data_IF_785742198048
#
_entry.id   IF_785742198048
#
_cell.length_a   1.000
_cell.length_b   1.000
_cell.length_c   1.000
_cell.angle_alpha   90.00
_cell.angle_beta   90.00
_cell.angle_gamma   90.00
#
_symmetry.space_group_name_H-M   'P 1'
#
loop_
_entity.id
_entity.type
_entity.pdbx_description
1 polymer ?
#
# COMPACT_ATOMS: atom_id res chain seq x y z
N UNK A 1 -0.29 1.15 -18.27
CA UNK A 1 -1.04 1.48 -17.25
C UNK A 1 -1.30 3.00 -16.29
N UNK A 2 0.00 2.58 -15.36
CA UNK A 2 0.28 4.01 -14.98
C UNK A 2 1.51 4.15 -14.40
N UNK A 3 2.16 4.52 -13.78
CA UNK A 3 4.04 4.67 -14.03
C UNK A 3 4.82 3.50 -13.06
N UNK A 4 3.82 2.66 -13.18
CA UNK A 4 4.33 0.97 -12.45
C UNK A 4 5.15 0.38 -13.43
N UNK A 5 4.62 -1.40 -13.85
CA UNK A 5 5.00 -1.87 -14.73
C UNK A 5 4.74 -1.69 -16.11
N UNK A 6 5.74 -1.54 -16.90
CA UNK A 6 5.44 -0.70 -18.43
C UNK A 6 4.85 -2.39 -18.97
N UNK A 7 4.81 -3.42 -18.84
CA UNK A 7 4.49 -4.44 -19.77
C UNK A 7 4.71 -5.92 -18.42
N UNK A 8 3.92 -6.68 -19.34
CA UNK A 8 4.29 -8.11 -18.22
C UNK A 8 5.75 -8.91 -18.28
N UNK A 9 6.39 -8.73 -19.09
CA UNK A 9 7.75 -9.02 -18.86
C UNK A 9 8.49 -8.83 -17.67
N UNK A 10 8.31 -7.30 -17.62
CA UNK A 10 8.63 -6.53 -16.62
C UNK A 10 8.17 -7.30 -14.84
N UNK A 11 6.58 -6.95 -15.46
CA UNK A 11 5.88 -7.60 -13.77
C UNK A 11 6.39 -8.65 -13.44
N UNK A 12 6.59 -9.81 -14.21
CA UNK A 12 6.74 -11.46 -14.18
C UNK A 12 8.51 -11.29 -13.37
N UNK A 13 9.06 -9.85 -14.18
CA UNK A 13 10.49 -9.79 -13.71
C UNK A 13 10.68 -9.62 -12.09
N UNK A 14 9.58 -8.27 -11.92
CA UNK A 14 9.01 -7.95 -10.71
C UNK A 14 8.87 -8.67 -9.53
N UNK A 15 8.07 -9.81 -10.25
CA UNK A 15 7.32 -11.00 -9.18
C UNK A 15 8.34 -12.26 -8.68
N UNK A 16 9.35 -12.58 -9.84
CA UNK A 16 10.41 -13.36 -9.42
C UNK A 16 11.64 -12.25 -8.72
N UNK A 17 11.97 -11.50 -8.73
CA UNK A 17 12.63 -10.29 -7.57
C UNK A 17 11.96 -10.22 -6.33
N UNK A 18 10.70 -10.70 -6.47
CA UNK A 18 9.38 -10.23 -5.07
C UNK A 18 10.30 -11.56 -4.02
N UNK A 19 9.52 -12.60 -5.41
CA UNK A 19 10.34 -14.22 -4.81
C UNK A 19 11.44 -14.45 -4.46
N UNK A 20 12.80 -13.87 -5.06
CA UNK A 20 13.74 -14.31 -4.46
C UNK A 20 13.97 -13.62 -2.84
N UNK A 21 13.39 -12.46 -2.31
CA UNK A 21 13.28 -12.07 -1.46
C UNK A 21 12.20 -12.34 -0.47
N UNK A 22 11.73 -13.63 -0.51
CA UNK A 22 11.10 -14.03 0.55
C UNK A 22 9.71 -14.09 0.18
N UNK A 23 8.97 -12.89 -0.66
CA UNK A 23 7.41 -12.46 -0.80
C UNK A 23 7.05 -13.92 -1.98
N UNK A 24 5.75 -14.25 -0.95
CA UNK A 24 4.70 -15.13 -1.71
C UNK A 24 3.49 -14.73 -1.73
N UNK A 25 2.62 -13.36 -1.56
CA UNK A 25 1.99 -13.13 -2.34
C UNK A 25 2.09 -11.35 -2.30
N UNK A 26 1.57 -10.85 -3.47
CA UNK A 26 1.18 -9.85 -3.90
C UNK A 26 0.33 -8.89 -3.92
N UNK A 27 -0.04 -8.05 -3.66
CA UNK A 27 -1.40 -6.90 -4.25
C UNK A 27 -0.55 -5.61 -5.42
N UNK A 28 -1.33 -6.66 -6.60
CA UNK A 28 -1.68 -5.71 -7.60
C UNK A 28 -2.18 -4.69 -7.43
N UNK A 29 -1.65 -3.03 -7.02
CA UNK A 29 -2.55 -1.99 -6.75
C UNK A 29 -2.08 -0.89 -7.80
N UNK A 30 -2.25 -0.96 -8.95
CA UNK A 30 -2.10 0.55 -9.89
C UNK A 30 -3.15 1.61 -9.08
N UNK A 31 -2.54 2.65 -9.18
CA UNK A 31 -3.60 3.49 -9.49
C UNK A 31 -4.44 3.80 -9.83
N UNK A 32 -5.68 4.49 -9.40
CA UNK A 32 -6.91 4.85 -9.82
C UNK A 32 -6.87 6.18 -10.87
N UNK A 33 -5.87 6.91 -10.94
CA UNK A 33 -6.09 8.70 -11.45
C UNK A 33 -5.52 8.65 -12.41
N UNK A 34 -6.16 8.31 -13.62
CA UNK A 34 -5.59 8.42 -14.78
C UNK A 34 -6.26 9.12 -15.84
N UNK A 35 -6.43 10.53 -15.29
CA UNK A 35 -7.42 11.44 -15.99
C UNK A 35 -8.62 11.27 -15.79
N UNK A 36 -9.72 11.87 -16.91
CA UNK A 36 -10.99 11.41 -16.43
C UNK A 36 -11.89 9.85 -17.23
N UNK A 37 -10.85 9.00 -16.70
CA UNK A 37 -11.79 7.74 -16.98
C UNK A 37 -12.52 7.24 -16.52
N UNK A 38 -13.67 6.44 -16.84
CA UNK A 38 -14.68 5.82 -16.24
C UNK A 38 -14.09 5.19 -14.86
N UNK A 39 -14.15 4.74 -13.83
CA UNK A 39 -13.61 4.21 -12.99
C UNK A 39 -13.90 2.76 -12.83
N UNK A 40 -15.15 2.65 -13.49
CA UNK A 40 -15.95 1.06 -13.71
C UNK A 40 -14.84 0.30 -14.38
N UNK A 41 -15.15 0.83 -15.68
CA UNK A 41 -14.00 0.69 -16.60
C UNK A 41 -12.29 0.10 -16.60
N UNK A 42 -12.11 1.15 -15.20
CA UNK A 42 -10.42 1.15 -15.17
C UNK A 42 -10.26 0.01 -13.74
N UNK A 43 -11.38 -0.34 -13.00
CA UNK A 43 -11.18 -1.64 -12.28
C UNK A 43 -11.68 -2.65 -13.01
N UNK A 44 -12.32 -3.18 -14.07
CA UNK A 44 -12.28 -4.06 -15.23
C UNK A 44 -10.99 -4.35 -15.63
N UNK A 45 -10.54 -3.17 -16.14
CA UNK A 45 -9.21 -3.64 -17.10
C UNK A 45 -8.14 -4.01 -15.80
N UNK A 46 -8.04 -3.56 -14.49
CA UNK A 46 -7.16 -4.22 -13.72
C UNK A 46 -7.40 -5.56 -13.31
N UNK A 47 -8.48 -5.94 -13.15
CA UNK A 47 -9.29 -7.18 -13.25
C UNK A 47 -8.54 -8.27 -14.24
N UNK A 48 -8.72 -7.50 -15.79
CA UNK A 48 -8.68 -8.17 -16.38
C UNK A 48 -6.70 -8.43 -16.66
N UNK A 49 -6.17 -7.48 -16.69
CA UNK A 49 -4.55 -7.48 -16.51
C UNK A 49 -4.05 -8.41 -15.06
N UNK A 50 -4.86 -8.62 -14.10
CA UNK A 50 -4.12 -9.04 -13.10
C UNK A 50 -4.31 -10.86 -13.15
N UNK A 51 -5.45 -10.80 -13.87
CA UNK A 51 -5.55 -12.13 -14.53
C UNK A 51 -4.90 -12.66 -15.51
N UNK A 52 -4.51 -11.98 -16.40
CA UNK A 52 -3.39 -12.09 -17.29
C UNK A 52 -1.87 -12.59 -17.00
N UNK A 53 -1.61 -11.71 -15.75
CA UNK A 53 -0.62 -11.89 -15.01
C UNK A 53 -0.48 -13.04 -14.30
N UNK A 54 -1.58 -13.59 -13.73
CA UNK A 54 -1.69 -15.15 -12.88
C UNK A 54 -1.42 -15.74 -13.88
N UNK A 55 -1.71 -15.87 -15.33
CA UNK A 55 -1.54 -16.79 -16.24
C UNK A 55 0.44 -17.21 -16.45
N UNK A 56 0.50 -15.76 -16.84
CA UNK A 56 1.80 -15.37 -17.20
C UNK A 56 2.87 -15.84 -16.30
N UNK A 57 2.50 -16.22 -14.86
CA UNK A 57 3.28 -16.62 -13.82
C UNK A 57 3.60 -17.45 -13.51
N UNK A 58 2.11 -18.26 -14.21
CA UNK A 58 1.84 -19.62 -13.88
C UNK A 58 2.48 -20.45 -15.04
N UNK A 59 2.68 -19.85 -16.30
CA UNK A 59 3.91 -20.42 -17.16
C UNK A 59 5.33 -20.50 -17.32
N UNK A 60 5.58 -18.97 -15.89
CA UNK A 60 6.37 -18.78 -16.02
C UNK A 60 7.65 -19.92 -14.29
N UNK A 61 6.39 -20.53 -14.27
CA UNK A 61 6.75 -21.61 -12.88
C UNK A 61 7.40 -20.75 -11.69
N UNK A 62 6.46 -19.04 -11.73
CA UNK A 62 6.91 -18.15 -10.56
C UNK A 62 5.94 -18.39 -9.55
N UNK A 63 6.06 -19.09 -7.96
CA UNK A 63 5.39 -19.42 -7.17
C UNK A 63 5.06 -17.93 -5.88
N UNK A 64 4.71 -17.37 -6.84
CA UNK A 64 3.84 -15.62 -5.97
C UNK A 64 2.23 -15.46 -6.48
N UNK A 65 1.49 -15.34 -5.30
CA UNK A 65 0.29 -15.18 -5.69
C UNK A 65 0.08 -14.39 -6.14
N UNK A 66 -0.79 -13.34 -6.59
CA UNK A 66 -1.28 -12.31 -7.14
C UNK A 66 -2.69 -11.49 -6.43
N UNK A 67 -2.87 -10.99 -5.78
CA UNK A 67 -3.94 -10.29 -5.69
C UNK A 67 -4.28 -9.34 -6.63
N UNK A 68 -5.81 -8.90 -6.86
CA UNK A 68 -6.35 -8.02 -7.21
C UNK A 68 -6.52 -6.48 -6.46
N UNK A 69 -5.95 -5.75 -6.59
CA UNK A 69 -6.38 -4.46 -5.50
C UNK A 69 -6.54 -2.88 -6.43
N UNK A 70 -6.39 -2.19 -6.15
CA UNK A 70 -6.15 -0.50 -6.74
C UNK A 70 -6.05 0.52 -5.64
N UNK A 71 -4.81 1.11 -5.98
CA UNK A 71 -4.63 2.30 -4.73
C UNK A 71 -5.23 3.41 -5.42
N UNK A 72 -6.11 3.81 -4.63
CA UNK A 72 -7.67 4.79 -5.05
C UNK A 72 -6.97 6.52 -4.65
N UNK A 73 -7.11 7.39 -5.21
CA UNK A 73 -6.66 8.42 -5.28
C UNK A 73 -8.06 9.19 -4.37
N UNK A 74 -7.74 9.92 -3.64
CA UNK A 74 -8.84 10.23 -2.57
C UNK A 74 -8.70 11.44 -2.82
N UNK A 75 -10.09 11.87 -3.61
CA UNK A 75 -10.11 13.57 -3.54
C UNK A 75 -11.62 13.69 -3.39
N UNK A 76 -12.61 15.01 -3.84
CA UNK A 76 -13.56 15.26 -3.25
C UNK A 76 -14.28 14.58 -3.94
N UNK A 77 -14.57 13.80 -4.96
CA UNK A 77 -15.25 13.08 -5.66
C UNK A 77 -15.42 11.43 -4.79
N UNK A 78 -14.72 11.27 -3.94
CA UNK A 78 -14.77 9.99 -2.89
C UNK A 78 -16.09 9.26 -2.33
N UNK A 79 -16.88 10.48 -2.30
CA UNK A 79 -18.67 9.78 -2.08
C UNK A 79 -19.06 9.75 -3.54
N UNK A 80 -19.02 10.05 -4.52
CA UNK A 80 -19.70 8.99 -5.66
C UNK A 80 -19.19 7.73 -5.87
N UNK A 81 -17.29 7.43 -5.96
CA UNK A 81 -16.87 6.07 -5.78
C UNK A 81 -17.49 5.75 -4.76
N UNK A 82 -17.72 5.78 -3.89
CA UNK A 82 -18.32 5.12 -2.82
C UNK A 82 -19.77 4.67 -2.66
N UNK A 83 -20.27 5.33 -3.44
CA UNK A 83 -21.81 5.02 -3.49
C UNK A 83 -21.81 4.01 -4.61
N UNK A 84 -21.05 4.54 -5.77
CA UNK A 84 -21.21 3.59 -7.38
C UNK A 84 -20.38 2.29 -6.89
N UNK A 85 -19.71 1.93 -6.00
CA UNK A 85 -18.74 1.12 -5.43
C UNK A 85 -17.62 0.83 -6.86
N UNK A 86 -17.42 1.77 -7.20
CA UNK A 86 -16.09 2.07 -8.46
C UNK A 86 -14.59 1.87 -8.07
N UNK A 87 -14.63 0.83 -6.82
CA UNK A 87 -13.12 0.46 -6.45
C UNK A 87 -12.82 -0.78 -6.44
N UNK A 88 -11.52 -0.70 -6.43
CA UNK A 88 -10.82 -2.62 -6.07
C UNK A 88 -9.97 -2.13 -4.29
N UNK A 89 -11.18 -2.77 -3.54
CA UNK A 89 -10.28 -3.47 -2.44
C UNK A 89 -9.07 -4.64 -2.33
N UNK A 90 -8.18 -4.57 -1.41
CA UNK A 90 -7.23 -5.18 -1.20
C UNK A 90 -7.26 -7.02 -1.57
N UNK A 91 -7.61 -7.73 -2.50
CA UNK A 91 -8.02 -9.20 -2.33
C UNK A 91 -9.23 -9.46 -2.06
N UNK A 92 -9.72 -8.76 -2.51
CA UNK A 92 -11.85 -8.58 -2.34
C UNK A 92 -12.08 -8.38 -0.74
N UNK A 93 -11.31 -8.26 0.08
CA UNK A 93 -11.60 -7.80 1.70
C UNK A 93 -12.12 -6.81 1.90
N UNK A 94 -12.09 -5.99 2.84
CA UNK A 94 -12.89 -4.79 2.79
C UNK A 94 -11.72 -3.95 3.49
N UNK A 95 -10.12 -4.00 2.63
CA UNK A 95 -9.66 -3.15 2.96
C UNK A 95 -9.13 -2.23 1.81
N UNK A 96 -9.16 -0.92 1.82
CA UNK A 96 -9.17 -0.03 0.64
C UNK A 96 -8.22 0.51 0.96
N UNK A 97 -7.04 0.27 -0.05
CA UNK A 97 -5.77 1.22 0.08
C UNK A 97 -6.03 2.56 -0.93
N UNK A 98 -5.77 3.86 0.47
CA UNK A 98 -6.07 5.01 -0.47
C UNK A 98 -4.65 5.87 -0.14
N UNK A 99 -4.54 6.44 -1.61
CA UNK A 99 -3.58 7.75 -1.46
C UNK A 99 -4.16 9.02 -1.61
N UNK A 100 -3.43 10.25 -1.15
CA UNK A 100 -3.89 11.48 -1.49
C UNK A 100 -3.24 12.21 -1.96
N UNK A 101 -2.85 13.43 -2.75
CA UNK A 101 -1.92 14.23 -3.37
C UNK A 101 -0.87 14.56 -1.88
N UNK A 102 0.47 14.81 -2.45
CA UNK A 102 1.10 14.86 -1.09
C UNK A 102 1.09 16.28 -0.79
N UNK A 103 0.20 17.32 -0.81
CA UNK A 103 0.10 18.59 -0.21
C UNK A 103 -1.15 18.91 0.10
N UNK A 104 -1.75 17.53 0.16
CA UNK A 104 -3.14 16.95 0.40
C UNK A 104 -3.69 18.14 2.20
N UNK A 105 -4.31 18.63 1.98
CA UNK A 105 -4.92 19.19 3.85
C UNK A 105 -5.00 18.21 4.85
N UNK A 106 -4.38 18.08 5.71
CA UNK A 106 -4.72 17.45 6.75
C UNK A 106 -6.10 17.05 7.49
N UNK A 107 -6.92 17.58 7.58
CA UNK A 107 -8.17 17.65 7.66
C UNK A 107 -8.98 17.38 7.13
N UNK A 108 -9.13 17.50 5.44
CA UNK A 108 -9.42 16.50 4.70
C UNK A 108 -9.20 14.79 4.74
N UNK A 109 -7.95 14.69 4.69
CA UNK A 109 -7.41 13.57 5.03
C UNK A 109 -8.27 12.94 5.70
N UNK A 110 -8.60 13.12 7.22
CA UNK A 110 -9.21 12.77 7.76
C UNK A 110 -10.85 12.40 7.73
N UNK A 111 -10.92 13.77 7.78
CA UNK A 111 -13.03 13.56 6.76
C UNK A 111 -12.97 12.04 6.02
N UNK A 112 -12.09 12.27 5.07
CA UNK A 112 -12.22 11.28 3.96
C UNK A 112 -11.77 9.71 4.24
N UNK A 113 -10.73 9.37 5.42
CA UNK A 113 -10.62 8.31 5.86
C UNK A 113 -11.56 7.71 6.85
N UNK A 114 -12.29 8.67 7.63
CA UNK A 114 -13.40 8.37 8.54
C UNK A 114 -14.74 7.83 7.55
N UNK A 115 -15.05 8.81 6.55
CA UNK A 115 -16.15 8.54 5.43
C UNK A 115 -16.05 7.49 5.03
N UNK A 116 -14.56 6.71 4.83
CA UNK A 116 -14.55 5.12 4.66
C UNK A 116 -15.11 4.48 5.56
N UNK A 117 -14.58 4.59 6.86
CA UNK A 117 -15.14 3.84 7.33
C UNK A 117 -16.68 3.51 7.80
N UNK A 118 -17.09 4.89 7.94
CA UNK A 118 -18.45 4.82 7.82
C UNK A 118 -19.27 4.24 7.32
N UNK A 119 -18.83 4.18 5.99
CA UNK A 119 -19.40 2.73 5.08
C UNK A 119 -19.09 1.42 5.01
N UNK A 120 -18.41 1.33 5.90
CA UNK A 120 -17.99 -0.20 5.96
C UNK A 120 -16.94 -0.59 5.49
N UNK A 121 -15.91 0.03 5.03
CA UNK A 121 -14.72 -0.29 5.07
C UNK A 121 -12.73 -0.01 5.67
N UNK A 122 -12.46 -0.30 5.45
CA UNK A 122 -11.40 0.00 6.18
C UNK A 122 -10.33 0.24 5.33
N UNK A 123 -9.61 1.86 6.17
CA UNK A 123 -8.83 2.51 5.20
C UNK A 123 -7.19 2.14 5.33
N UNK A 124 -6.62 1.25 4.47
CA UNK A 124 -5.09 1.46 4.24
C UNK A 124 -4.72 2.83 3.83
N UNK A 125 -3.86 3.73 4.68
CA UNK A 125 -3.63 4.56 4.26
C UNK A 125 -2.26 4.82 3.77
N UNK A 126 -1.61 4.66 2.30
CA UNK A 126 -0.86 4.54 1.46
C UNK A 126 0.18 5.28 1.68
N UNK A 127 1.66 5.73 2.10
CA UNK A 127 2.67 6.13 2.58
C UNK A 127 2.50 7.48 2.67
N UNK A 128 1.99 7.44 4.66
CA UNK A 128 1.70 9.07 5.23
C UNK A 128 2.83 9.84 5.27
N UNK A 129 3.88 8.97 5.77
CA UNK A 129 5.25 9.59 5.70
C UNK A 129 5.80 10.57 4.66
N UNK A 130 4.91 10.73 3.52
CA UNK A 130 5.25 10.99 2.27
C UNK A 130 4.29 12.25 2.03
N UNK A 131 3.38 12.62 2.80
CA UNK A 131 2.51 13.75 2.70
C UNK A 131 2.77 14.87 3.77
N UNK A 132 3.17 16.18 2.98
CA UNK A 132 3.37 17.22 3.81
C UNK A 132 3.06 17.32 5.24
N UNK A 133 1.39 17.44 5.10
CA UNK A 133 0.73 17.70 6.83
C UNK A 133 1.63 16.58 7.58
N UNK A 134 1.79 15.31 7.45
CA UNK A 134 2.21 14.33 8.36
C UNK A 134 3.51 14.67 8.45
N UNK A 135 4.62 15.03 7.13
CA UNK A 135 6.13 15.46 7.80
C UNK A 135 6.49 16.61 8.26
N UNK A 136 5.51 17.81 8.75
CA UNK A 136 4.86 18.93 9.33
C UNK A 136 4.42 18.34 10.65
N UNK A 137 3.58 17.70 10.91
CA UNK A 137 3.01 16.92 12.24
C UNK A 137 2.61 15.81 12.10
N UNK A 138 4.20 14.88 12.40
CA UNK A 138 3.77 13.32 12.39
C UNK A 138 2.99 12.70 13.31
N UNK A 139 2.32 13.64 14.30
CA UNK A 139 1.57 13.17 15.62
C UNK A 139 0.03 13.06 15.08
N UNK A 140 -0.11 13.46 14.11
CA UNK A 140 -1.80 13.08 13.01
C UNK A 140 -1.50 11.63 13.00
N UNK A 141 -0.52 10.97 12.66
CA UNK A 141 -0.92 9.59 12.48
C UNK A 141 -1.53 8.85 13.85
N UNK A 142 -0.59 9.36 15.12
CA UNK A 142 -1.59 8.37 15.73
C UNK A 142 -2.85 8.77 16.46
N UNK A 143 -3.82 9.84 15.90
CA UNK A 143 -5.35 10.02 16.11
C UNK A 143 -5.88 8.69 15.46
N UNK A 144 -5.16 8.89 14.18
CA UNK A 144 -5.97 8.16 12.87
C UNK A 144 -5.66 6.57 12.94
N UNK A 145 -4.18 6.13 13.84
CA UNK A 145 -4.16 4.84 14.24
C UNK A 145 -4.80 4.38 15.32
N UNK A 146 -5.46 5.12 16.37
CA UNK A 146 -6.36 4.80 17.26
C UNK A 146 -7.86 4.69 17.32
N UNK A 147 -8.44 5.22 16.13
CA UNK A 147 -9.48 5.09 14.86
C UNK A 147 -9.50 4.34 14.24
N UNK A 148 -8.64 3.18 14.33
CA UNK A 148 -8.50 1.88 13.26
C UNK A 148 -7.95 2.61 12.09
N UNK A 149 -7.51 3.57 11.44
CA UNK A 149 -6.80 3.57 10.01
C UNK A 149 -5.84 2.55 9.64
N UNK A 150 -5.25 2.04 8.81
CA UNK A 150 -4.34 1.02 8.67
C UNK A 150 -3.11 1.95 8.45
N UNK A 151 -2.23 2.11 8.53
CA UNK A 151 -0.86 2.96 8.47
C UNK A 151 -0.07 1.74 7.35
N UNK A 152 0.72 1.91 6.40
CA UNK A 152 1.58 1.65 5.56
C UNK A 152 2.56 2.59 5.11
N UNK A 153 3.68 1.90 5.58
CA UNK A 153 4.97 2.91 5.07
C UNK A 153 5.68 2.48 4.27
N UNK A 154 6.20 3.20 3.33
CA UNK A 154 6.86 3.05 2.13
C UNK A 154 8.54 2.91 2.46
N UNK A 155 8.73 1.16 2.09
CA UNK A 155 10.20 0.74 2.33
C UNK A 155 11.18 1.93 1.86
N UNK A 156 10.52 2.63 0.61
CA UNK A 156 11.34 3.85 -0.25
C UNK A 156 11.90 4.50 1.15
N UNK A 157 10.93 5.40 1.76
CA UNK A 157 11.19 6.21 3.06
C UNK A 157 12.07 5.68 4.37
N UNK A 158 11.35 4.33 5.04
CA UNK A 158 12.58 3.74 5.89
C UNK A 158 14.05 4.04 5.25
N UNK A 159 14.43 3.28 4.20
CA UNK A 159 15.49 3.64 3.97
C UNK A 159 16.32 4.61 3.49
N UNK A 160 15.58 5.67 3.78
CA UNK A 160 15.96 7.58 3.76
C UNK A 160 16.21 7.79 2.00
N UNK A 161 15.53 7.17 0.77
CA UNK A 161 15.73 7.21 -0.70
C UNK A 161 14.56 7.85 -1.12
N UNK A 162 13.61 8.40 -0.24
CA UNK A 162 12.54 9.93 -0.55
C UNK A 162 13.35 10.99 0.02
N UNK A 163 13.97 11.13 0.57
CA UNK A 163 15.01 12.25 1.69
C UNK A 163 14.54 12.19 2.43
N UNK A 164 14.63 13.53 3.37
CA UNK A 164 15.18 13.76 4.85
C UNK A 164 13.57 13.86 5.36
N UNK A 165 12.43 14.62 4.61
CA UNK A 165 11.32 14.54 5.51
C UNK A 165 10.42 12.92 5.46
N UNK A 166 10.53 12.50 4.48
CA UNK A 166 9.87 10.78 4.58
C UNK A 166 10.36 10.16 5.12
N UNK A 167 11.84 9.87 5.78
CA UNK A 167 12.50 9.42 6.35
C UNK A 167 12.68 9.49 7.97
N UNK A 168 12.49 10.99 8.24
CA UNK A 168 11.82 11.04 9.71
C UNK A 168 10.83 10.96 9.84
N UNK A 169 9.33 11.27 9.68
CA UNK A 169 8.24 10.85 9.32
C UNK A 169 8.30 9.12 9.65
N UNK A 170 8.97 8.54 8.73
CA UNK A 170 8.52 6.72 8.87
C UNK A 170 9.47 6.83 10.26
N UNK A 171 10.60 7.32 10.71
CA UNK A 171 11.38 6.90 11.67
C UNK A 171 10.43 6.77 12.64
N UNK A 172 9.93 8.29 13.15
CA UNK A 172 8.79 8.75 14.26
C UNK A 172 7.38 7.81 14.48
N UNK A 173 6.73 7.41 13.19
CA UNK A 173 5.72 6.49 13.17
C UNK A 173 5.92 5.04 13.40
N UNK A 174 6.92 4.29 13.17
CA UNK A 174 7.85 3.07 13.16
C UNK A 174 8.32 2.97 14.77
N UNK A 175 8.98 4.22 15.42
CA UNK A 175 9.67 4.24 16.83
C UNK A 175 8.26 4.31 18.23
N UNK A 176 6.93 4.72 17.56
CA UNK A 176 5.80 5.20 18.37
C UNK A 176 5.22 3.68 18.42
N UNK A 177 5.39 2.49 16.86
CA UNK A 177 4.63 1.75 16.77
C UNK A 177 3.29 1.97 16.51
N UNK A 178 3.01 2.58 14.95
CA UNK A 178 1.99 3.34 14.93
C UNK A 178 2.36 2.81 13.06
N UNK A 179 2.77 1.96 12.82
CA UNK A 179 2.70 1.16 11.38
C UNK A 179 2.44 -0.17 11.98
N UNK A 180 1.28 -0.61 10.72
CA UNK A 180 0.83 -1.62 10.79
C UNK A 180 1.46 -2.07 9.61
N UNK A 181 2.08 -1.85 8.25
CA UNK A 181 2.70 -2.55 7.52
C UNK A 181 4.12 -1.69 6.54
N UNK A 182 5.01 -2.72 6.01
CA UNK A 182 5.81 -2.00 5.39
C UNK A 182 5.50 -2.16 4.05
N UNK A 183 5.04 -1.62 3.37
CA UNK A 183 5.53 -2.35 1.39
C UNK A 183 6.35 -1.60 1.00
N UNK A 184 6.37 -2.47 -0.46
CA UNK A 184 7.69 -2.18 -1.53
C UNK A 184 6.98 -0.86 -1.92
N UNK A 185 6.03 -0.49 -2.46
CA UNK A 185 5.47 0.39 -3.24
C UNK A 185 6.16 0.13 -4.84
N UNK A 186 6.24 -0.62 -5.34
CA UNK A 186 7.19 -0.95 -6.36
C UNK A 186 6.91 -0.68 -7.37
N UNK A 187 7.73 -0.38 -8.45
CA UNK A 187 7.09 0.71 -9.82
C UNK A 187 7.86 -0.22 -11.03
N UNK A 188 9.42 -0.85 -10.60
CA UNK A 188 9.95 -1.14 -11.58
C UNK A 188 10.81 -2.29 -10.92
N UNK A 189 12.03 -2.88 -12.03
CA UNK A 189 13.38 -3.66 -11.69
C UNK A 189 14.65 -3.21 -11.02
N UNK A 190 14.51 -1.25 -11.73
CA UNK A 190 16.18 -1.29 -10.98
C UNK A 190 15.26 -0.12 -10.54
N UNK A 191 14.48 0.70 -9.78
CA UNK A 191 14.10 1.80 -9.15
C UNK A 191 12.64 1.17 -8.15
N UNK A 192 12.73 1.63 -7.17
CA UNK A 192 11.64 1.19 -6.62
C UNK A 192 11.01 -0.20 -6.74
N UNK A 193 12.14 -0.94 -6.09
CA UNK A 193 12.20 -2.75 -6.64
C UNK A 193 11.26 -3.12 -5.92
N UNK A 194 10.45 -4.51 -5.75
CA UNK A 194 9.50 -5.35 -5.17
C UNK A 194 10.63 -6.15 -3.91
N UNK A 195 12.04 -5.69 -4.02
CA UNK A 195 13.08 -6.49 -3.56
C UNK A 195 12.94 -6.07 -1.67
N UNK A 196 12.19 -6.88 -0.94
CA UNK A 196 11.97 -6.48 0.33
C UNK A 196 13.36 -6.68 1.51
N UNK A 197 14.36 -7.54 1.52
CA UNK A 197 14.86 -7.76 2.24
C UNK A 197 15.73 -6.85 3.15
N UNK A 198 16.53 -6.06 2.60
CA UNK A 198 17.14 -4.62 3.16
C UNK A 198 16.01 -3.91 3.74
N UNK A 199 14.90 -3.97 3.74
CA UNK A 199 13.78 -3.10 4.74
C UNK A 199 13.07 -3.88 5.96
N UNK A 200 13.39 -5.08 5.73
CA UNK A 200 13.15 -6.16 6.20
C UNK A 200 14.71 -6.21 7.82
N UNK A 201 15.93 -6.49 7.12
CA UNK A 201 16.72 -6.47 8.08
C UNK A 201 17.15 -4.83 8.79
N UNK A 202 16.85 -3.95 7.88
CA UNK A 202 16.45 -2.70 8.31
C UNK A 202 15.73 -2.34 9.94
N UNK A 203 14.62 -2.68 9.84
CA UNK A 203 13.57 -3.00 10.92
C UNK A 203 14.03 -3.65 11.67
N UNK A 204 14.13 -5.40 11.21
CA UNK A 204 14.74 -6.16 12.79
C UNK A 204 15.85 -5.64 13.33
N UNK A 205 16.89 -4.90 13.15
CA UNK A 205 18.30 -4.20 13.65
C UNK A 205 18.07 -3.09 14.15
N UNK A 206 16.86 -2.11 13.97
CA UNK A 206 16.80 -0.57 14.59
C UNK A 206 15.62 -0.97 15.33
N UNK A 207 14.71 -1.82 14.95
CA UNK A 207 13.47 -1.57 16.10
C UNK A 207 13.24 -3.32 16.49
N UNK A 208 12.42 -3.89 16.27
CA UNK A 208 12.85 -5.54 16.36
C UNK A 208 12.87 -6.69 15.49
N UNK A 209 13.29 -8.00 15.55
CA UNK A 209 12.94 -9.36 14.74
C UNK A 209 11.65 -9.37 14.98
N UNK A 210 10.47 -9.29 15.71
CA UNK A 210 8.91 -9.36 16.04
C UNK A 210 8.14 -8.29 14.94
N UNK A 211 9.00 -7.18 15.45
CA UNK A 211 8.28 -6.16 14.41
C UNK A 211 8.28 -5.96 13.11
N UNK A 212 9.17 -6.27 12.55
CA UNK A 212 9.86 -6.46 11.11
C UNK A 212 8.68 -7.98 10.61
N UNK A 213 8.52 -8.80 11.45
CA UNK A 213 7.36 -9.91 10.96
C UNK A 213 6.49 -9.37 11.21
N UNK A 214 5.49 -8.66 11.98
CA UNK A 214 4.44 -8.17 12.34
C UNK A 214 4.38 -7.53 11.00
N UNK A 215 5.06 -6.42 10.29
CA UNK A 215 4.85 -5.30 9.29
C UNK A 215 4.68 -5.97 8.33
N UNK A 216 5.74 -6.72 7.86
CA UNK A 216 6.31 -7.30 6.56
C UNK A 216 5.64 -8.44 5.83
N UNK A 217 5.10 -9.64 7.26
CA UNK A 217 4.76 -10.54 6.85
C UNK A 217 3.12 -11.12 7.76
N UNK A 218 3.18 -10.71 8.91
CA UNK A 218 1.87 -10.95 9.12
C UNK A 218 0.27 -10.26 9.00
N UNK A 219 0.80 -8.86 9.33
CA UNK A 219 -0.09 -7.71 8.96
C UNK A 219 -0.63 -7.84 7.01
N UNK A 220 0.10 -7.76 6.30
CA UNK A 220 0.07 -8.16 5.15
C UNK A 220 -0.99 -9.25 4.30
N UNK A 221 -0.62 -10.76 5.50
CA UNK A 221 -1.10 -12.32 5.27
C UNK A 221 -2.43 -11.78 5.97
N UNK A 222 -3.17 -11.41 6.95
CA UNK A 222 -4.07 -10.96 7.44
C UNK A 222 -5.05 -10.20 6.69
N UNK A 223 -4.55 -8.85 6.36
CA UNK A 223 -4.78 -8.06 5.49
C UNK A 223 -5.03 -9.00 4.03
N UNK A 224 -4.75 -9.96 3.97
CA UNK A 224 -4.88 -10.74 2.54
C UNK A 224 -6.09 -11.29 2.40
N UNK A 225 -6.58 -11.57 3.73
CA UNK A 225 -7.13 -12.70 4.05
C UNK A 225 -8.62 -12.23 5.07
N UNK A 226 -9.02 -10.49 4.63
CA UNK A 226 -9.89 -9.69 4.98
C UNK A 226 -9.74 -10.14 6.89
N UNK A 227 -8.82 -10.16 7.38
CA UNK A 227 -8.78 -10.34 9.16
C UNK A 227 -8.06 -9.15 9.95
N UNK A 228 -8.36 -9.05 10.81
CA UNK A 228 -7.76 -7.36 11.42
C UNK A 228 -6.45 -8.10 11.89
N UNK A 229 -5.73 -6.91 11.58
CA UNK A 229 -4.62 -6.73 11.79
C UNK A 229 -4.16 -6.90 13.29
N UNK A 230 -2.87 -7.07 13.61
CA UNK A 230 -2.22 -6.74 15.13
C UNK A 230 -1.68 -5.93 15.06
N UNK A 231 -1.94 -5.19 16.23
CA UNK A 231 -1.42 -3.86 17.30
C UNK A 231 0.12 -4.13 17.09
N UNK A 232 1.01 -3.62 17.04
CA UNK A 232 2.56 -3.74 16.94
C UNK A 232 2.84 -3.16 18.29
N UNK A 233 1.58 -3.08 19.21
CA UNK A 233 2.28 -2.68 20.55
C UNK A 233 2.05 -3.45 21.41
#
# INVERSE_FOLDING_TARGET
MDDGSPDFETSVAMAKMAFASGVTKIAATPHSNLGDEDMNLRCSEIRHRTAMLRDALSQSRVPVKILTGMELLIGPNLPEIIENKSFLTIGESNYLLGEFDFGEDGGFMEDALFYIMENGLIPVLAHPERYAAVQHDPARVADWFERGVIIQVNKGSVLGRFGKGPRFAADWILRHGFAHIVASDAHGTEQRTPHMTEAFNFISSNYSGEYAEILMSLNPGRISEGKAVLSPK
#
